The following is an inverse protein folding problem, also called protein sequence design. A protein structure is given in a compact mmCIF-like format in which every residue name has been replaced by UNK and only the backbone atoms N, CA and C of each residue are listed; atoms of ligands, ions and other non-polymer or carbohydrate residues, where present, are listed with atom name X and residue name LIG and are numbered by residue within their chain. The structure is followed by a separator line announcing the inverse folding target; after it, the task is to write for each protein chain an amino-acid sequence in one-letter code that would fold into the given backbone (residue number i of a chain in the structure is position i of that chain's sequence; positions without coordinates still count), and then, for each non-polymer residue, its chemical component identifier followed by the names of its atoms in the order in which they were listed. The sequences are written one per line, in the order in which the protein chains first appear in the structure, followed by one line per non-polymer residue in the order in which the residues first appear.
data_IF_464859593428
#
_entry.id   IF_464859593428
#
_cell.length_a   1.000
_cell.length_b   1.000
_cell.length_c   1.000
_cell.angle_alpha   90.00
_cell.angle_beta   90.00
_cell.angle_gamma   90.00
#
_symmetry.space_group_name_H-M   'P 1'
#
loop_
_entity.id
_entity.type
_entity.pdbx_description
1 polymer ?
#
# COMPACT_ATOMS: atom_id res chain seq x y z
N UNK A 1 -66.96 -3.19 5.65
CA UNK A 1 -66.34 -4.66 6.42
C UNK A 1 -64.66 -4.37 6.62
N UNK A 2 -64.49 -4.01 7.59
CA UNK A 2 -64.11 -4.75 8.96
C UNK A 2 -62.90 -5.49 8.49
N UNK A 3 -61.86 -5.44 9.25
CA UNK A 3 -61.22 -4.92 10.55
C UNK A 3 -59.42 -4.69 10.45
N UNK A 4 -58.99 -3.49 11.50
CA UNK A 4 -57.61 -4.16 12.29
C UNK A 4 -58.12 -4.31 13.26
N UNK A 5 -57.47 -4.72 14.51
CA UNK A 5 -55.79 -4.84 14.67
C UNK A 5 -55.22 -5.95 15.39
N UNK A 6 -54.25 -6.18 15.39
CA UNK A 6 -53.72 -6.08 16.83
C UNK A 6 -51.93 -6.10 16.77
N UNK A 7 -50.86 -5.30 17.59
CA UNK A 7 -49.35 -5.98 17.84
C UNK A 7 -49.49 -7.06 19.26
N UNK A 8 -48.75 -7.29 19.28
CA UNK A 8 -48.15 -7.65 20.36
C UNK A 8 -46.63 -7.99 20.52
N UNK A 9 -45.38 -6.89 21.66
CA UNK A 9 -44.37 -7.37 22.11
C UNK A 9 -45.02 -7.26 23.74
N UNK A 10 -44.06 -8.48 24.41
CA UNK A 10 -43.66 -8.52 25.73
C UNK A 10 -41.95 -8.64 25.92
N UNK A 11 -41.89 -7.55 26.65
CA UNK A 11 -40.22 -7.76 27.01
C UNK A 11 -40.40 -8.58 28.74
N UNK A 12 -38.83 -8.98 29.35
CA UNK A 12 -38.13 -8.54 30.65
C UNK A 12 -38.57 -10.20 31.31
N UNK A 13 -37.24 -10.08 32.19
CA UNK A 13 -37.82 -10.58 33.22
C UNK A 13 -36.20 -12.20 33.90
N UNK A 14 -35.53 -11.32 34.73
CA UNK A 14 -34.96 -12.21 35.73
C UNK A 14 -33.29 -12.74 35.24
N UNK A 15 -32.67 -12.82 35.40
CA UNK A 15 -32.25 -12.45 37.03
C UNK A 15 -31.18 -13.35 37.93
N UNK A 16 -30.10 -13.15 38.43
CA UNK A 16 -29.67 -14.33 39.95
C UNK A 16 -28.21 -15.33 39.39
N UNK A 17 -26.92 -14.61 40.02
CA UNK A 17 -26.78 -14.42 41.10
C UNK A 17 -25.17 -14.47 41.13
N UNK A 18 -24.22 -14.21 41.82
CA UNK A 18 -23.03 -13.96 43.05
C UNK A 18 -22.08 -15.00 42.84
N UNK A 19 -21.20 -15.50 43.00
CA UNK A 19 -19.89 -14.82 44.14
C UNK A 19 -18.96 -15.55 44.00
N UNK A 20 -18.12 -15.11 44.78
CA UNK A 20 -16.65 -15.74 45.45
C UNK A 20 -15.17 -15.49 44.03
N UNK A 21 -14.39 -14.32 44.58
CA UNK A 21 -13.07 -14.66 45.36
C UNK A 21 -12.22 -15.62 45.37
N UNK A 22 -11.13 -15.54 44.97
CA UNK A 22 -9.79 -15.74 45.74
C UNK A 22 -8.84 -15.40 45.27
N UNK A 23 -8.14 -14.19 45.21
CA UNK A 23 -6.93 -14.00 46.80
C UNK A 23 -5.66 -14.98 46.47
N UNK A 24 -4.50 -14.70 46.39
CA UNK A 24 -3.65 -15.16 46.79
C UNK A 24 -2.28 -14.55 46.05
N UNK A 25 -1.59 -13.21 46.67
CA UNK A 25 -0.42 -13.74 47.72
C UNK A 25 0.58 -14.92 46.93
N UNK A 26 2.18 -14.64 46.37
CA UNK A 26 2.43 -13.10 47.01
C UNK A 26 4.28 -14.35 46.91
N UNK A 27 4.90 -13.28 46.92
CA UNK A 27 6.61 -13.59 46.93
C UNK A 27 7.91 -12.70 46.17
N UNK A 28 8.66 -11.39 47.75
CA UNK A 28 9.16 -10.97 47.33
C UNK A 28 10.20 -11.72 47.33
N UNK A 29 11.62 -11.22 46.87
CA UNK A 29 12.83 -11.34 47.12
C UNK A 29 13.43 -10.46 46.12
N UNK A 30 14.73 -9.20 46.39
CA UNK A 30 15.28 -8.80 47.53
C UNK A 30 16.61 -8.97 47.37
N UNK A 31 17.45 -7.72 47.36
CA UNK A 31 19.22 -7.57 47.50
C UNK A 31 19.75 -8.41 46.18
N UNK A 32 20.86 -7.09 45.59
CA UNK A 32 21.02 -5.89 45.74
C UNK A 32 22.82 -6.60 45.62
N UNK A 33 23.52 -6.06 44.76
CA UNK A 33 25.20 -5.43 45.66
C UNK A 33 25.59 -4.62 43.70
N UNK A 34 25.99 -3.82 44.60
CA UNK A 34 27.40 -2.35 44.05
C UNK A 34 28.18 -2.86 43.22
N UNK A 35 29.12 -2.15 42.44
CA UNK A 35 30.44 -1.73 42.38
C UNK A 35 31.36 -2.87 41.64
N UNK A 36 31.39 -2.38 40.63
CA UNK A 36 33.41 -2.16 40.04
C UNK A 36 33.59 -1.18 38.43
N UNK A 37 34.19 -0.26 39.17
CA UNK A 37 34.51 1.26 38.10
C UNK A 37 35.97 0.96 37.35
N UNK A 38 36.14 1.00 36.60
CA UNK A 38 37.75 1.14 36.17
C UNK A 38 37.56 1.82 35.11
N UNK A 39 38.17 3.19 35.21
CA UNK A 39 38.45 4.59 34.73
C UNK A 39 39.73 4.17 33.99
N UNK A 40 39.46 5.05 32.21
CA UNK A 40 41.20 5.38 31.60
C UNK A 40 40.70 6.34 31.11
N UNK A 41 41.61 7.36 31.52
CA UNK A 41 41.69 8.75 30.99
C UNK A 41 41.96 8.78 29.57
N UNK A 42 41.37 10.23 29.30
CA UNK A 42 41.61 11.26 27.80
C UNK A 42 42.46 11.26 27.06
N UNK A 43 42.78 11.44 25.52
CA UNK A 43 43.49 11.58 24.68
C UNK A 43 43.21 13.35 23.97
N UNK A 44 44.29 13.90 24.31
CA UNK A 44 44.27 15.11 24.07
C UNK A 44 44.08 16.15 22.82
N UNK A 45 43.72 17.46 22.81
CA UNK A 45 43.41 18.03 21.90
C UNK A 45 44.49 18.68 21.13
N UNK A 46 44.51 19.19 19.80
CA UNK A 46 45.59 20.29 18.89
C UNK A 46 44.69 20.95 18.29
N UNK A 47 44.43 22.45 18.39
CA UNK A 47 44.08 23.42 17.99
C UNK A 47 45.19 23.98 16.88
N UNK A 48 44.39 24.31 15.75
CA UNK A 48 44.68 25.88 15.15
C UNK A 48 44.18 26.02 13.85
N UNK A 49 43.47 26.67 13.77
CA UNK A 49 42.71 27.17 12.24
C UNK A 49 42.41 27.27 11.80
N UNK A 50 41.56 29.14 11.83
CA UNK A 50 40.06 29.26 11.43
C UNK A 50 40.62 29.72 9.96
N UNK A 51 39.74 29.92 9.12
CA UNK A 51 39.21 30.80 8.03
C UNK A 51 37.50 30.00 7.79
N UNK A 52 36.67 31.30 6.78
CA UNK A 52 35.86 31.12 6.80
C UNK A 52 35.14 30.98 5.28
N UNK A 53 33.95 31.12 5.40
CA UNK A 53 33.16 31.08 3.84
C UNK A 53 32.01 29.86 3.47
N UNK A 54 30.50 30.55 3.19
CA UNK A 54 29.78 30.01 3.16
C UNK A 54 29.58 29.40 2.19
N UNK A 55 28.47 28.77 1.94
CA UNK A 55 27.66 28.85 1.08
C UNK A 55 27.54 27.41 -0.25
N UNK A 56 26.41 26.76 -0.27
CA UNK A 56 25.95 25.83 -1.54
C UNK A 56 26.20 24.58 -1.54
N UNK A 57 25.85 23.73 -1.13
CA UNK A 57 26.49 22.55 -1.41
C UNK A 57 25.30 22.38 -2.80
N UNK A 58 25.86 22.58 -4.13
CA UNK A 58 25.64 22.47 -5.27
C UNK A 58 25.42 20.83 -5.59
N UNK A 59 24.71 20.41 -6.11
CA UNK A 59 24.46 19.58 -6.50
C UNK A 59 25.37 19.15 -7.70
N UNK A 60 25.88 17.92 -7.84
CA UNK A 60 27.52 17.46 -8.80
C UNK A 60 26.67 17.84 -10.16
N UNK A 61 26.97 18.79 -10.67
CA UNK A 61 26.39 18.93 -12.40
C UNK A 61 27.39 17.77 -12.91
N UNK A 62 26.06 17.19 -13.57
CA UNK A 62 26.62 15.85 -14.19
C UNK A 62 27.53 16.18 -15.44
N UNK A 63 28.53 16.38 -15.33
CA UNK A 63 29.31 16.64 -16.44
C UNK A 63 29.71 15.06 -17.49
N UNK A 64 29.69 15.02 -18.59
CA UNK A 64 29.89 13.84 -19.53
C UNK A 64 30.83 13.09 -19.39
N UNK A 65 30.59 12.15 -17.98
CA UNK A 65 31.57 10.57 -17.80
C UNK A 65 31.35 9.47 -18.62
N UNK A 66 31.81 9.30 -19.42
CA UNK A 66 31.70 8.11 -20.65
C UNK A 66 31.41 7.17 -19.77
N UNK A 67 29.81 6.70 -19.67
CA UNK A 67 29.29 5.77 -19.29
C UNK A 67 29.63 4.46 -20.34
N UNK A 68 30.67 3.97 -20.07
CA UNK A 68 31.53 2.96 -21.07
C UNK A 68 30.34 1.59 -20.77
N UNK A 69 29.46 1.43 -19.81
CA UNK A 69 28.71 0.33 -19.44
C UNK A 69 27.55 0.71 -18.66
N UNK A 70 26.78 1.96 -18.85
CA UNK A 70 25.66 2.25 -18.55
C UNK A 70 24.35 1.84 -19.12
N UNK A 71 23.33 1.11 -18.38
CA UNK A 71 22.53 0.49 -19.08
C UNK A 71 20.77 1.24 -18.58
N UNK A 72 20.19 1.51 -19.49
CA UNK A 72 18.73 1.83 -19.50
C UNK A 72 17.91 0.32 -19.08
N UNK A 73 17.14 0.54 -18.54
CA UNK A 73 16.13 -0.46 -18.16
C UNK A 73 14.79 0.33 -18.89
N UNK A 74 14.28 -0.40 -19.66
CA UNK A 74 12.49 -0.16 -20.19
C UNK A 74 12.17 -1.10 -19.40
N UNK A 75 10.51 -0.78 -19.12
CA UNK A 75 9.56 -2.28 -18.02
C UNK A 75 8.53 -1.21 -18.74
N UNK A 76 7.59 -3.01 -19.49
CA UNK A 76 6.35 -2.64 -20.41
C UNK A 76 5.69 -2.87 -19.65
N UNK A 77 4.48 -3.09 -18.71
CA UNK A 77 3.45 -3.16 -18.44
C UNK A 77 2.00 -3.49 -19.24
N UNK A 78 1.29 -4.52 -20.06
CA UNK A 78 0.38 -4.63 -20.79
C UNK A 78 -0.83 -5.57 -20.04
N UNK A 79 -2.11 -4.89 -19.85
CA UNK A 79 -2.95 -4.91 -18.93
C UNK A 79 -4.26 -5.63 -19.77
N UNK A 80 -4.11 -5.89 -21.26
CA UNK A 80 -4.50 -5.82 -22.10
C UNK A 80 -6.10 -4.89 -22.59
N UNK A 81 -6.45 -5.05 -23.57
CA UNK A 81 -8.14 -3.34 -23.71
C UNK A 81 -7.20 -2.52 -23.84
N UNK A 82 -6.60 -2.66 -24.76
CA UNK A 82 -5.28 -1.09 -25.09
C UNK A 82 -4.54 -0.53 -24.06
N UNK A 83 -4.74 -1.07 -22.66
CA UNK A 83 -4.51 -0.36 -21.74
C UNK A 83 -2.59 -1.36 -21.07
N UNK A 84 -1.89 0.05 -21.40
CA UNK A 84 -0.40 -0.36 -20.67
C UNK A 84 0.72 0.92 -20.45
N UNK A 85 1.43 0.61 -19.90
CA UNK A 85 2.33 1.66 -19.28
C UNK A 85 3.51 1.31 -19.59
N UNK A 86 4.87 2.01 -19.76
CA UNK A 86 6.14 1.57 -20.11
C UNK A 86 6.54 3.01 -18.89
N UNK A 87 7.86 2.52 -18.28
CA UNK A 87 8.29 3.34 -17.52
C UNK A 87 10.17 2.52 -17.90
N UNK A 88 11.13 4.27 -18.24
CA UNK A 88 12.29 4.35 -18.67
C UNK A 88 13.36 4.69 -17.44
N UNK A 89 14.42 3.49 -17.17
CA UNK A 89 15.19 4.92 -16.37
C UNK A 89 16.43 4.31 -16.44
N UNK A 90 17.50 5.11 -15.98
CA UNK A 90 18.89 5.31 -15.79
C UNK A 90 19.47 4.06 -15.02
N UNK A 91 20.35 2.87 -15.12
CA UNK A 91 20.85 2.26 -13.55
C UNK A 91 22.29 1.74 -14.13
N UNK A 92 22.71 2.94 -13.11
CA UNK A 92 24.11 3.12 -12.92
C UNK A 92 24.80 1.39 -12.37
N UNK A 93 26.31 1.31 -12.52
CA UNK A 93 27.03 0.55 -12.16
C UNK A 93 27.06 0.11 -10.54
N UNK A 94 27.23 1.44 -9.82
CA UNK A 94 27.13 1.34 -8.15
C UNK A 94 26.21 1.25 -7.86
N UNK A 95 26.21 0.08 -6.61
CA UNK A 95 24.56 0.51 -6.09
C UNK A 95 25.02 1.04 -5.16
N UNK A 96 23.75 2.64 -4.92
CA UNK A 96 23.98 3.33 -3.97
C UNK A 96 24.31 3.04 -2.50
N UNK A 97 25.13 3.44 -2.19
CA UNK A 97 25.48 3.07 -0.50
C UNK A 97 24.05 3.12 0.01
N UNK A 98 23.35 2.19 0.52
CA UNK A 98 22.02 2.53 1.18
C UNK A 98 22.40 2.58 2.80
N UNK A 99 22.02 3.76 3.37
CA UNK A 99 22.11 3.57 4.96
C UNK A 99 21.10 2.48 5.44
N UNK A 100 21.57 1.84 6.74
CA UNK A 100 20.75 0.76 7.31
C UNK A 100 19.47 1.22 7.65
N UNK A 101 18.66 0.19 7.66
CA UNK A 101 17.04 0.44 7.47
C UNK A 101 16.67 1.41 8.63
N UNK A 102 15.99 2.63 8.24
CA UNK A 102 15.72 3.50 9.45
C UNK A 102 16.53 4.51 10.00
N UNK A 103 17.63 4.65 9.60
CA UNK A 103 19.09 4.95 9.58
C UNK A 103 19.78 6.16 8.87
N UNK A 104 18.40 6.04 7.40
CA UNK A 104 18.53 7.76 6.68
C UNK A 104 18.17 9.15 7.68
N UNK A 105 18.94 9.94 7.14
CA UNK A 105 18.64 11.31 7.50
C UNK A 105 17.72 11.72 6.82
N UNK A 106 17.38 11.20 5.30
CA UNK A 106 16.57 11.51 4.71
C UNK A 106 15.11 11.10 4.69
N UNK A 107 14.39 10.84 5.61
CA UNK A 107 13.41 10.13 6.47
C UNK A 107 12.26 10.40 5.43
N UNK A 108 11.72 11.97 5.36
CA UNK A 108 10.63 12.36 4.38
C UNK A 108 11.07 12.01 3.13
N UNK A 109 11.87 11.98 2.49
CA UNK A 109 12.14 11.40 0.75
C UNK A 109 11.78 10.32 1.09
N UNK A 110 12.75 9.14 1.54
CA UNK A 110 12.09 7.87 1.73
C UNK A 110 10.47 7.76 1.64
N UNK A 111 10.22 7.75 2.86
CA UNK A 111 8.51 7.70 2.90
C UNK A 111 7.52 8.53 2.10
N UNK A 112 7.75 9.68 0.86
CA UNK A 112 7.45 9.48 -0.04
C UNK A 112 7.68 9.08 -1.00
N UNK A 113 8.61 8.13 -1.75
CA UNK A 113 9.10 7.43 -2.20
C UNK A 113 8.57 6.09 -1.65
N UNK A 114 8.64 5.74 -0.93
CA UNK A 114 7.26 4.41 -0.11
C UNK A 114 5.96 4.62 -0.63
N UNK A 115 5.47 5.81 -0.85
CA UNK A 115 4.05 5.87 -0.71
C UNK A 115 3.67 5.83 -2.17
N UNK A 116 4.88 6.46 -3.35
CA UNK A 116 4.88 6.41 -4.85
C UNK A 116 4.77 5.30 -4.96
N UNK A 117 5.69 3.93 -4.51
CA UNK A 117 5.97 2.81 -5.10
C UNK A 117 4.32 2.09 -4.31
N UNK A 118 4.17 2.16 -3.45
CA UNK A 118 2.66 1.82 -3.18
C UNK A 118 1.68 1.99 -4.09
N UNK A 119 1.57 2.90 -4.10
CA UNK A 119 0.48 3.66 -5.04
C UNK A 119 0.61 2.87 -6.66
N UNK A 120 1.92 2.91 -7.25
CA UNK A 120 2.37 1.87 -8.28
C UNK A 120 1.59 0.59 -8.38
N UNK A 121 2.21 0.17 -7.31
CA UNK A 121 2.01 -1.35 -7.17
C UNK A 121 0.78 -1.38 -7.05
N UNK A 122 0.00 -0.86 -6.37
CA UNK A 122 -1.44 -0.86 -6.12
C UNK A 122 -2.35 -0.78 -7.71
N UNK A 123 -1.54 0.30 -8.62
CA UNK A 123 -2.40 0.27 -9.76
C UNK A 123 -2.04 -0.65 -10.65
N UNK A 124 -0.57 -1.32 -10.67
CA UNK A 124 -0.88 -2.88 -11.36
C UNK A 124 -1.18 -4.01 -11.53
N UNK A 125 -1.71 -3.83 -9.82
CA UNK A 125 -2.51 -5.23 -9.29
C UNK A 125 -4.24 -4.75 -9.73
N UNK A 126 -4.39 -3.88 -9.62
CA UNK A 126 -5.91 -3.10 -10.07
C UNK A 126 -6.18 -3.84 -11.41
N UNK A 127 -5.09 -3.26 -12.26
CA UNK A 127 -5.40 -2.50 -13.92
C UNK A 127 -5.47 -4.33 -14.13
N UNK A 128 -4.22 -5.44 -13.67
CA UNK A 128 -3.84 -6.75 -13.84
C UNK A 128 -5.18 -7.59 -13.60
N UNK A 129 -5.38 -7.64 -12.56
CA UNK A 129 -6.75 -7.96 -11.76
C UNK A 129 -7.69 -8.13 -12.85
N UNK A 130 -7.61 -6.90 -13.81
CA UNK A 130 -9.38 -6.57 -13.98
C UNK A 130 -10.13 -6.54 -13.33
N UNK A 131 -9.79 -5.77 -11.94
CA UNK A 131 -10.86 -5.53 -11.15
C UNK A 131 -11.95 -3.90 -11.16
N UNK A 132 -13.21 -4.70 -11.24
CA UNK A 132 -14.05 -3.70 -11.51
C UNK A 132 -15.47 -3.40 -10.45
N UNK A 133 -15.47 -4.31 -9.47
CA UNK A 133 -16.86 -4.06 -8.35
C UNK A 133 -15.78 -3.44 -7.16
N UNK A 134 -16.31 -2.16 -6.77
CA UNK A 134 -15.78 -1.65 -5.48
C UNK A 134 -16.70 -2.50 -4.45
N UNK A 135 -15.89 -3.45 -3.16
CA UNK A 135 -16.68 -4.21 -1.92
C UNK A 135 -16.13 -2.90 -0.81
N UNK A 136 -17.20 -2.76 -0.43
CA UNK A 136 -16.88 -1.70 1.68
C UNK A 136 -17.14 -3.12 2.61
N UNK A 137 -16.47 -3.60 3.52
CA UNK A 137 -16.52 -4.42 4.27
C UNK A 137 -16.61 -2.91 5.27
N UNK A 138 -17.96 -3.13 6.78
CA UNK A 138 -18.10 -2.58 7.34
C UNK A 138 -18.35 -2.97 8.77
N UNK A 139 -17.83 -2.45 9.87
CA UNK A 139 -17.89 -2.97 11.48
C UNK A 139 -19.11 -2.62 11.89
N UNK A 140 -20.59 -2.99 12.93
CA UNK A 140 -20.89 -2.37 13.58
C UNK A 140 -20.35 -2.11 14.89
N UNK A 141 -19.44 -2.49 15.20
CA UNK A 141 -19.05 -2.07 16.36
C UNK A 141 -17.55 -0.99 15.88
N UNK A 142 -16.98 -0.71 17.41
CA UNK A 142 -16.07 0.86 17.22
C UNK A 142 -14.79 0.37 16.99
N UNK A 143 -14.76 -0.69 15.63
CA UNK A 143 -13.17 -1.65 15.75
C UNK A 143 -11.81 -0.38 15.77
N UNK A 144 -10.99 0.37 16.49
CA UNK A 144 -9.94 0.95 16.41
C UNK A 144 -8.66 0.39 16.56
N UNK A 145 -8.62 -0.95 16.95
CA UNK A 145 -7.52 -2.06 16.57
C UNK A 145 -7.40 -2.13 15.53
N UNK A 146 -5.73 -1.93 14.49
CA UNK A 146 -6.20 -2.36 12.79
C UNK A 146 -5.40 -4.05 13.32
N UNK A 147 -4.81 -4.51 14.15
CA UNK A 147 -4.22 -5.73 14.23
C UNK A 147 -5.55 -6.29 13.95
N UNK A 148 -6.95 -6.76 15.18
CA UNK A 148 -7.72 -7.30 14.88
C UNK A 148 -8.36 -6.79 13.51
N UNK A 149 -8.49 -5.66 13.31
CA UNK A 149 -8.89 -5.38 11.35
C UNK A 149 -8.30 -6.42 10.58
N UNK A 150 -7.06 -6.33 10.76
CA UNK A 150 -6.21 -7.00 9.90
C UNK A 150 -6.64 -8.83 9.75
N UNK A 151 -6.37 -9.34 10.80
CA UNK A 151 -6.79 -10.48 11.46
C UNK A 151 -8.18 -11.11 10.70
N UNK A 152 -9.04 -10.21 11.02
CA UNK A 152 -10.35 -10.45 10.73
C UNK A 152 -10.52 -10.51 9.22
N UNK A 153 -10.02 -9.18 8.69
CA UNK A 153 -9.88 -9.27 7.21
C UNK A 153 -8.92 -10.54 6.37
N UNK A 154 -7.68 -11.22 6.84
CA UNK A 154 -7.92 -12.29 6.95
C UNK A 154 -8.38 -13.87 6.67
N UNK A 155 -8.95 -14.08 7.79
CA UNK A 155 -10.46 -15.18 8.39
C UNK A 155 -11.71 -14.70 7.45
N UNK A 156 -11.88 -13.83 6.77
CA UNK A 156 -12.88 -13.31 5.83
C UNK A 156 -12.38 -14.18 4.74
N UNK A 157 -11.16 -13.63 3.68
CA UNK A 157 -10.57 -13.86 3.04
C UNK A 157 -10.31 -15.00 2.61
N UNK A 158 -10.17 -15.83 3.77
CA UNK A 158 -9.52 -17.54 3.71
C UNK A 158 -11.07 -17.83 3.40
N UNK A 159 -12.29 -17.94 4.48
CA UNK A 159 -13.56 -18.34 3.85
C UNK A 159 -13.92 -18.07 2.81
N UNK A 160 -13.93 -17.31 2.55
CA UNK A 160 -14.36 -16.61 0.79
C UNK A 160 -13.66 -17.52 -0.11
N UNK A 161 -12.17 -18.10 -0.06
CA UNK A 161 -11.37 -18.69 -0.78
C UNK A 161 -11.60 -19.77 -0.78
N UNK A 162 -12.33 -20.52 0.14
CA UNK A 162 -12.92 -22.03 0.67
C UNK A 162 -14.33 -22.30 -0.67
N UNK A 163 -14.70 -20.91 -0.47
CA UNK A 163 -15.92 -21.11 -1.07
C UNK A 163 -15.61 -20.42 -2.49
N UNK A 164 -15.12 -19.69 -2.70
CA UNK A 164 -14.74 -18.98 -3.96
C UNK A 164 -13.30 -19.05 -4.18
N UNK A 165 -12.22 -20.30 -4.65
CA UNK A 165 -11.12 -20.14 -5.32
C UNK A 165 -10.20 -19.40 -5.88
N UNK A 166 -10.93 -18.87 -6.61
CA UNK A 166 -10.48 -17.66 -8.03
C UNK A 166 -11.11 -16.55 -7.20
N UNK A 167 -11.60 -16.36 -6.33
CA UNK A 167 -11.80 -14.79 -5.91
C UNK A 167 -10.62 -13.58 -5.60
N UNK A 168 -10.31 -13.32 -6.77
CA UNK A 168 -9.29 -11.88 -6.12
C UNK A 168 -10.03 -10.59 -5.86
N UNK A 169 -9.02 -10.23 -4.81
CA UNK A 169 -8.95 -8.62 -4.06
C UNK A 169 -7.70 -8.56 -4.09
N UNK A 170 -8.07 -7.08 -3.77
CA UNK A 170 -6.83 -5.83 -3.74
C UNK A 170 -7.48 -4.77 -2.51
N UNK A 171 -7.17 -4.72 -0.87
CA UNK A 171 -7.65 -4.42 0.42
C UNK A 171 -6.66 -3.43 0.80
N UNK A 172 -7.68 -1.94 0.78
CA UNK A 172 -6.79 -0.66 1.78
C UNK A 172 -7.84 -0.68 2.97
N UNK A 173 -7.35 -0.20 3.74
CA UNK A 173 -7.68 -0.10 4.93
C UNK A 173 -8.49 1.74 4.80
N UNK A 174 -9.49 2.31 5.96
CA UNK A 174 -9.66 3.37 5.88
C UNK A 174 -10.28 3.22 7.30
N UNK A 175 -9.99 4.77 7.87
CA UNK A 175 -10.31 4.88 9.46
C UNK A 175 -11.02 5.80 9.23
N UNK A 176 -12.59 5.55 9.76
CA UNK A 176 -13.62 6.51 9.76
C UNK A 176 -13.69 7.74 10.70
N UNK A 177 -14.51 8.45 10.35
CA UNK A 177 -14.95 9.44 11.48
C UNK A 177 -14.67 9.25 13.22
N UNK A 178 -15.73 7.50 13.41
CA UNK A 178 -15.78 7.58 14.99
C UNK A 178 -14.52 6.85 15.28
N UNK A 179 -13.24 6.56 14.39
CA UNK A 179 -11.53 5.43 14.91
C UNK A 179 -12.27 4.31 14.18
N UNK A 180 -13.54 3.91 13.85
CA UNK A 180 -13.66 2.53 13.60
C UNK A 180 -12.94 1.83 11.64
N UNK A 181 -11.87 0.82 11.85
CA UNK A 181 -11.36 0.74 10.68
C UNK A 181 -12.35 0.36 9.91
N UNK A 182 -12.54 0.43 8.63
CA UNK A 182 -13.33 -0.33 7.50
C UNK A 182 -12.49 -0.54 6.24
N UNK A 183 -12.56 -1.62 5.28
CA UNK A 183 -11.57 -2.30 4.02
C UNK A 183 -12.87 -1.65 2.86
N UNK A 184 -11.72 -1.15 2.10
CA UNK A 184 -12.04 -1.05 0.56
C UNK A 184 -11.32 -1.59 -0.06
N UNK A 185 -12.44 -2.56 -1.38
CA UNK A 185 -11.36 -3.62 -1.60
C UNK A 185 -12.03 -3.46 -3.17
N UNK A 186 -10.71 -3.63 -3.93
CA UNK A 186 -10.89 -3.96 -5.46
C UNK A 186 -11.18 -5.40 -5.73
N UNK A 187 -12.16 -5.66 -6.84
CA UNK A 187 -12.89 -7.33 -6.59
C UNK A 187 -12.86 -7.14 -7.94
N UNK A 188 -12.75 -8.49 -8.62
CA UNK A 188 -12.89 -8.93 -10.10
C UNK A 188 -14.26 -9.51 -9.95
N UNK A 189 -15.36 -9.17 -11.10
CA UNK A 189 -16.64 -9.46 -11.61
C UNK A 189 -17.24 -9.20 -10.38
N UNK A 190 -18.74 -10.10 -11.17
CA UNK A 190 -19.87 -9.75 -10.21
C UNK A 190 -19.74 -10.74 -8.78
N UNK A 191 -20.03 -10.04 -7.74
CA UNK A 191 -20.15 -10.85 -6.54
C UNK A 191 -21.24 -11.34 -5.66
N UNK A 192 -21.20 -12.32 -5.17
CA UNK A 192 -22.01 -13.43 -4.59
C UNK A 192 -22.54 -12.37 -2.83
N UNK A 193 -23.48 -11.33 -3.13
CA UNK A 193 -23.48 -10.24 -2.10
C UNK A 193 -23.83 -11.46 -0.36
N UNK A 194 -24.90 -12.19 -0.40
CA UNK A 194 -25.35 -12.95 0.24
C UNK A 194 -23.99 -13.81 0.94
N UNK A 195 -23.34 -14.39 -0.02
CA UNK A 195 -22.21 -15.60 0.63
C UNK A 195 -21.10 -14.72 1.28
N UNK A 196 -20.86 -13.89 0.87
CA UNK A 196 -19.92 -12.30 0.88
C UNK A 196 -20.23 -11.78 2.55
N UNK A 197 -21.46 -11.71 2.33
CA UNK A 197 -22.46 -11.03 4.06
C UNK A 197 -22.42 -11.73 5.19
N UNK A 198 -22.61 -12.96 4.58
CA UNK A 198 -22.37 -14.40 5.42
C UNK A 198 -21.29 -14.93 6.16
N UNK A 199 -20.11 -14.64 5.17
CA UNK A 199 -18.62 -14.97 5.60
C UNK A 199 -18.34 -14.08 6.69
N UNK A 200 -18.49 -12.37 6.37
CA UNK A 200 -18.30 -11.24 6.75
C UNK A 200 -18.70 -11.38 7.98
N UNK A 201 -20.10 -11.67 8.12
CA UNK A 201 -20.70 -12.01 9.71
C UNK A 201 -20.25 -12.81 10.72
N UNK A 202 -20.27 -14.03 9.91
CA UNK A 202 -19.26 -15.25 10.62
C UNK A 202 -17.92 -14.75 11.38
N UNK A 203 -17.02 -13.84 10.83
CA UNK A 203 -16.20 -13.56 11.64
C UNK A 203 -16.09 -12.31 11.87
N UNK A 204 -17.06 -11.34 12.34
CA UNK A 204 -16.83 -10.26 12.85
C UNK A 204 -18.31 -10.19 14.22
N UNK A 205 -19.32 -10.90 13.77
CA UNK A 205 -20.35 -10.68 14.75
C UNK A 205 -21.95 -9.74 13.74
N UNK A 206 -21.65 -8.70 13.93
CA UNK A 206 -22.20 -7.79 13.52
C UNK A 206 -21.00 -6.68 12.43
N UNK A 207 -22.10 -6.47 10.99
CA UNK A 207 -20.97 -5.75 10.28
C UNK A 207 -22.46 -5.76 8.19
N UNK A 208 -21.88 -5.17 7.88
CA UNK A 208 -22.16 -5.41 6.09
C UNK A 208 -21.45 -5.38 5.75
N UNK A 209 -21.27 -5.58 4.36
CA UNK A 209 -20.79 -4.91 3.14
C UNK A 209 -21.64 -4.44 1.98
N UNK A 210 -20.96 -3.60 1.37
CA UNK A 210 -21.58 -2.62 -0.02
C UNK A 210 -21.24 -3.40 -0.98
N UNK A 211 -21.61 -3.40 -2.19
CA UNK A 211 -20.95 -3.84 -3.59
C UNK A 211 -21.35 -2.33 -4.62
N UNK A 212 -20.72 -1.76 -5.08
CA UNK A 212 -20.99 -0.74 -6.18
C UNK A 212 -20.11 -1.69 -7.23
N UNK A 213 -20.75 -1.79 -7.94
CA UNK A 213 -20.89 -2.39 -9.47
C UNK A 213 -20.36 -1.23 -10.37
N UNK A 214 -19.54 -1.55 -11.71
CA UNK A 214 -19.27 -0.73 -12.62
C UNK A 214 -20.62 0.02 -13.55
N UNK A 215 -19.97 1.81 -13.22
CA UNK A 215 -21.23 2.27 -13.88
C UNK A 215 -21.52 2.87 -14.89
N UNK A 216 -21.88 2.30 -15.82
CA UNK A 216 -21.97 2.50 -17.36
C UNK A 216 -21.36 3.76 -18.13
N UNK A 217 -21.53 4.92 -17.39
CA UNK A 217 -20.68 6.26 -17.46
C UNK A 217 -19.67 6.33 -17.65
N UNK A 218 -18.77 5.65 -16.51
CA UNK A 218 -17.37 5.93 -17.31
C UNK A 218 -16.25 5.15 -18.00
N UNK A 219 -15.34 6.11 -18.31
CA UNK A 219 -14.46 5.52 -19.41
C UNK A 219 -13.65 4.17 -19.03
N UNK A 220 -13.64 3.91 -18.15
CA UNK A 220 -12.37 2.82 -17.41
C UNK A 220 -13.37 2.73 -15.67
N UNK A 221 -13.70 1.52 -15.43
CA UNK A 221 -13.66 0.93 -14.22
C UNK A 221 -12.73 1.01 -12.95
N UNK A 222 -11.86 0.30 -13.91
CA UNK A 222 -10.42 -0.51 -13.43
C UNK A 222 -9.39 1.39 -12.91
N UNK A 223 -9.43 2.33 -13.52
CA UNK A 223 -8.74 4.00 -13.47
C UNK A 223 -9.62 4.25 -12.39
N UNK A 224 -10.73 4.26 -12.16
CA UNK A 224 -11.75 4.53 -10.91
C UNK A 224 -11.17 3.69 -9.81
N UNK A 225 -10.96 2.72 -10.03
CA UNK A 225 -10.78 2.06 -8.53
C UNK A 225 -9.15 2.20 -8.47
N UNK A 226 -8.10 2.40 -9.36
CA UNK A 226 -6.74 3.39 -8.83
C UNK A 226 -7.13 4.26 -8.37
N UNK A 227 -7.98 5.15 -8.44
CA UNK A 227 -7.95 6.39 -8.06
C UNK A 227 -8.77 6.56 -6.61
N UNK A 228 -9.92 5.89 -6.17
CA UNK A 228 -10.74 5.41 -4.99
C UNK A 228 -9.53 5.07 -4.31
N UNK A 229 -8.99 3.63 -4.20
CA UNK A 229 -7.91 2.73 -3.55
C UNK A 229 -6.66 3.50 -3.01
N UNK A 230 -6.44 4.40 -4.18
CA UNK A 230 -5.32 5.21 -3.89
C UNK A 230 -5.36 6.51 -3.05
N UNK A 231 -6.56 7.33 -3.11
CA UNK A 231 -6.66 8.34 -2.45
C UNK A 231 -6.95 7.48 -0.84
N UNK A 232 -7.50 6.78 -0.25
CA UNK A 232 -7.41 5.38 1.27
C UNK A 232 -6.16 5.04 1.70
N UNK A 233 -5.23 5.20 0.38
CA UNK A 233 -3.32 4.44 0.90
C UNK A 233 -3.00 5.81 0.98
N UNK A 234 -2.93 6.96 0.73
CA UNK A 234 -2.67 7.90 1.01
C UNK A 234 -2.73 8.10 2.50
N UNK A 235 -3.85 8.70 2.62
CA UNK A 235 -4.71 8.75 4.41
C UNK A 235 -3.86 7.91 5.30
N UNK A 236 -3.72 6.24 4.84
CA UNK A 236 -3.50 5.48 5.67
C UNK A 236 -1.98 5.65 6.25
N UNK A 237 -1.06 6.53 5.05
CA UNK A 237 0.05 6.89 5.51
C UNK A 237 -0.01 7.81 6.57
N UNK A 238 -1.12 9.06 6.70
CA UNK A 238 -1.02 10.06 7.29
C UNK A 238 -1.80 9.52 8.67
N UNK A 239 -2.21 8.42 9.33
CA UNK A 239 -3.15 7.62 9.66
C UNK A 239 -1.79 7.43 11.29
N UNK A 240 -0.62 7.58 10.91
CA UNK A 240 0.51 8.04 12.31
C UNK A 240 0.48 6.24 12.86
N UNK A 241 -0.02 5.16 12.15
CA UNK A 241 0.82 4.01 12.77
C UNK A 241 1.87 3.77 11.75
N UNK A 242 2.59 4.13 11.91
CA UNK A 242 4.18 4.27 11.26
C UNK A 242 4.87 3.56 11.96
N UNK A 243 4.60 2.11 12.49
CA UNK A 243 5.60 0.73 12.47
C UNK A 243 6.13 0.59 11.10
N UNK A 244 8.13 0.53 11.41
CA UNK A 244 8.25 -0.23 10.11
C UNK A 244 7.95 -1.43 9.62
N UNK A 245 7.27 -1.98 8.55
CA UNK A 245 7.16 -2.92 8.18
C UNK A 245 5.90 -3.26 7.85
N UNK A 246 4.64 -2.21 8.34
CA UNK A 246 2.93 -2.51 8.12
C UNK A 246 2.96 -2.44 6.68
N UNK A 247 2.16 -3.55 6.69
CA UNK A 247 1.67 -3.73 5.32
C UNK A 247 0.20 -2.68 4.94
N UNK A 248 0.34 -1.83 3.87
CA UNK A 248 -0.37 -0.43 3.17
C UNK A 248 -1.57 -1.21 3.03
N UNK A 249 -1.30 -1.73 1.82
CA UNK A 249 -2.79 -2.55 1.68
C UNK A 249 -2.29 -4.20 1.56
N UNK A 250 -3.45 -4.66 1.14
CA UNK A 250 -3.25 -6.17 0.82
C UNK A 250 -3.89 -6.87 -0.25
N UNK A 251 -3.52 -7.63 -1.07
CA UNK A 251 -3.76 -8.34 -1.75
C UNK A 251 -3.91 -9.93 -2.03
N UNK A 252 -4.50 -10.45 -3.19
CA UNK A 252 -4.43 -11.60 -3.74
C UNK A 252 -3.25 -11.89 -4.21
N UNK A 253 -2.41 -12.96 -3.79
CA UNK A 253 -0.73 -13.19 -4.55
C UNK A 253 -1.21 -14.00 -5.90
N UNK A 254 -2.01 -14.27 -5.87
CA UNK A 254 -1.95 -14.95 -7.65
C UNK A 254 -2.61 -14.00 -8.27
N UNK A 255 -2.38 -12.66 -8.05
CA UNK A 255 -2.61 -11.92 -9.50
C UNK A 255 -1.00 -11.37 -10.57
N UNK A 256 -1.53 -11.97 -11.69
CA UNK A 256 0.07 -11.88 -12.34
C UNK A 256 0.02 -10.34 -12.63
N UNK A 257 0.97 -10.15 -12.26
CA UNK A 257 1.61 -8.90 -12.96
C UNK A 257 2.49 -8.89 -14.04
N UNK A 258 1.67 -8.91 -15.44
CA UNK A 258 2.99 -9.32 -17.09
C UNK A 258 3.61 -7.70 -16.94
N UNK A 259 5.08 -7.92 -16.59
CA UNK A 259 5.82 -6.85 -16.97
C UNK A 259 7.12 -7.68 -17.62
N UNK A 260 7.24 -6.99 -19.00
CA UNK A 260 8.49 -7.18 -20.26
C UNK A 260 9.29 -6.02 -19.56
N UNK A 261 10.81 -6.53 -19.39
CA UNK A 261 11.98 -6.07 -18.84
C UNK A 261 12.94 -6.23 -19.81
N UNK A 262 13.33 -5.08 -20.48
CA UNK A 262 14.78 -5.13 -21.93
C UNK A 262 16.01 -4.19 -20.91
N UNK A 263 16.72 -4.30 -20.98
CA UNK A 263 18.44 -3.46 -20.66
C UNK A 263 18.99 -2.94 -21.96
N UNK A 264 18.66 -2.23 -22.43
CA UNK A 264 19.10 -1.49 -23.82
C UNK A 264 20.57 -0.50 -23.15
N UNK A 265 21.91 -0.70 -23.45
CA UNK A 265 22.97 0.13 -24.03
C UNK A 265 23.11 1.19 -24.84
N UNK A 266 23.04 2.59 -24.13
CA UNK A 266 22.64 3.83 -25.08
C UNK A 266 23.68 3.75 -26.42
N UNK A 267 23.25 4.07 -27.09
CA UNK A 267 23.97 4.54 -28.87
C UNK A 267 24.07 5.82 -28.69
N UNK A 268 25.05 6.62 -29.79
CA UNK A 268 24.77 7.46 -29.52
C UNK A 268 23.67 8.26 -30.87
N UNK A 269 22.63 9.31 -30.72
CA UNK A 269 21.64 9.57 -31.39
C UNK A 269 20.13 8.84 -31.04
N UNK A 270 20.49 7.59 -30.28
CA UNK A 270 19.67 7.02 -29.92
C UNK A 270 18.69 7.88 -28.55
N UNK A 271 17.21 8.05 -28.95
CA UNK A 271 16.15 8.81 -28.09
C UNK A 271 15.49 7.51 -27.44
N UNK A 272 15.80 7.30 -26.21
CA UNK A 272 14.90 6.54 -25.16
C UNK A 272 13.33 6.71 -24.86
N UNK A 273 12.83 7.74 -24.90
CA UNK A 273 11.60 8.62 -24.78
C UNK A 273 11.01 7.88 -26.05
N UNK A 274 11.47 8.02 -27.21
CA UNK A 274 10.95 7.76 -28.68
C UNK A 274 10.78 6.23 -28.46
N UNK A 275 11.76 5.41 -28.15
CA UNK A 275 11.79 4.00 -28.58
C UNK A 275 10.34 3.60 -27.37
N UNK A 276 10.55 3.55 -26.37
CA UNK A 276 9.50 3.71 -25.05
C UNK A 276 7.97 4.25 -25.57
N UNK A 277 8.05 5.25 -26.08
CA UNK A 277 6.80 5.48 -27.08
C UNK A 277 6.18 4.98 -27.90
N UNK A 278 7.24 4.24 -28.73
CA UNK A 278 6.87 3.39 -29.80
C UNK A 278 6.43 2.20 -29.41
N UNK A 279 7.25 1.43 -28.13
CA UNK A 279 6.62 0.17 -27.31
C UNK A 279 5.24 0.53 -27.03
N UNK A 280 4.78 1.49 -26.31
CA UNK A 280 3.39 1.43 -25.81
C UNK A 280 2.81 1.95 -26.91
N UNK A 281 2.48 2.31 -27.48
CA UNK A 281 1.98 2.69 -29.51
C UNK A 281 1.28 1.13 -29.65
N UNK A 282 2.47 0.55 -29.99
CA UNK A 282 2.37 -1.24 -30.78
C UNK A 282 1.72 -1.98 -29.48
N UNK A 283 2.26 -1.93 -28.22
CA UNK A 283 1.04 -2.55 -27.12
C UNK A 283 -0.43 -2.23 -26.50
N UNK A 284 -0.75 -0.81 -26.92
CA UNK A 284 -1.76 -0.01 -26.33
C UNK A 284 -2.68 0.67 -27.50
N UNK A 285 -1.84 0.47 -28.82
CA UNK A 285 -2.84 1.76 -30.15
C UNK A 285 -2.25 3.36 -29.78
N UNK A 286 -2.10 3.50 -28.29
CA UNK A 286 -2.21 4.95 -28.17
C UNK A 286 -1.45 5.23 -26.86
N UNK A 287 -0.71 6.57 -26.92
CA UNK A 287 -0.66 7.41 -25.94
C UNK A 287 -1.20 8.16 -25.08
N UNK A 288 -1.36 8.01 -23.35
CA UNK A 288 -2.31 9.01 -23.52
C UNK A 288 -1.93 9.98 -22.61
N UNK A 289 -0.49 9.58 -21.83
CA UNK A 289 0.57 10.42 -20.76
C UNK A 289 1.37 10.25 -21.03
N UNK A 290 2.63 10.85 -20.54
CA UNK A 290 4.25 11.36 -20.62
C UNK A 290 4.27 12.31 -19.71
N UNK A 291 5.14 11.13 -18.63
CA UNK A 291 5.73 12.25 -17.56
C UNK A 291 7.43 11.46 -17.90
N UNK A 292 8.07 12.87 -17.65
CA UNK A 292 9.28 12.77 -17.71
C UNK A 292 10.24 13.60 -16.74
N UNK A 293 11.14 13.25 -16.55
CA UNK A 293 12.52 13.96 -15.47
C UNK A 293 13.50 14.26 -16.29
N UNK A 294 14.07 15.55 -15.97
CA UNK A 294 15.61 16.26 -16.55
C UNK A 294 16.57 14.91 -16.47
N UNK A 295 16.27 13.63 -15.25
CA UNK A 295 17.15 12.80 -15.17
C UNK A 295 17.07 11.58 -16.18
N UNK A 296 16.97 11.36 -17.04
CA UNK A 296 16.81 10.23 -17.76
C UNK A 296 16.03 9.54 -17.57
N UNK A 297 14.89 9.87 -16.76
CA UNK A 297 13.77 8.73 -16.64
C UNK A 297 12.37 9.26 -16.85
N UNK A 298 11.67 8.54 -17.00
CA UNK A 298 10.32 8.74 -17.29
C UNK A 298 9.47 7.61 -17.11
N UNK A 299 8.10 8.10 -17.83
CA UNK A 299 6.84 7.20 -17.45
C UNK A 299 6.17 7.50 -18.05
N UNK A 300 5.09 6.49 -19.12
CA UNK A 300 4.10 7.03 -20.03
C UNK A 300 3.26 5.57 -19.91
N UNK A 301 1.80 6.28 -20.04
CA UNK A 301 0.63 5.68 -20.58
C UNK A 301 -0.03 4.97 -21.30
N UNK A 302 -1.17 4.92 -21.91
CA UNK A 302 -2.03 4.94 -22.66
C UNK A 302 -2.91 5.57 -21.90
N UNK A 303 -3.77 5.53 -21.23
CA UNK A 303 -4.66 6.34 -20.35
C UNK A 303 -4.63 7.57 -19.89
N UNK A 304 -5.65 8.68 -20.10
CA UNK A 304 -5.12 9.93 -19.35
C UNK A 304 -5.55 10.23 -18.10
#
# INVERSE_FOLDING_TARGET
MNQHPLGFNPAAGAALTNDDRDARLGARRGGGREGSEVATAPVQAAQAGESGGGGGAAAPRLEKRTYSNARYRITLRNYGKNMAEIGWSFVGEVPANKAARGESSERSKNEDRAVRRAKSRLRHLILSANANHLLTLTYRENVTDFKRAADDLNRFVRKVKVSLPDWIYIAVAEQQARGAWHWHLAVRGRQDVDLLRAHWREVVGDGNIDVSAPKGSRKDQRLFLVRYLGKYLVKAFATGQRSLNAHRFRASRSIPVCAESVSIVPQPGMNLEDISLDQLREAAGSVGFVWKNDSLCGWACSWK
#
